data_IF_874068304334
#
_entry.id   IF_874068304334
#
_cell.length_a   1.000
_cell.length_b   1.000
_cell.length_c   1.000
_cell.angle_alpha   90.00
_cell.angle_beta   90.00
_cell.angle_gamma   90.00
#
_symmetry.space_group_name_H-M   'P 1'
#
loop_
_entity.id
_entity.type
_entity.pdbx_description
1 polymer ?
#
# COMPACT_ATOMS: atom_id res chain seq x y z
N UNK A 1 -4.75 0.71 9.21
CA UNK A 1 -5.15 1.27 7.37
C UNK A 1 -4.63 0.74 6.63
N UNK A 2 -4.74 0.56 5.50
CA UNK A 2 -3.70 0.24 4.53
C UNK A 2 -3.74 1.60 3.09
N UNK A 3 -2.83 1.73 1.95
CA UNK A 3 -2.59 2.50 1.14
C UNK A 3 -1.61 2.12 0.38
N UNK A 4 -2.43 2.06 -0.70
CA UNK A 4 -1.38 2.49 -2.38
C UNK A 4 -0.66 3.24 -3.13
N UNK A 5 -0.15 4.02 -3.49
CA UNK A 5 -0.02 4.92 -4.67
C UNK A 5 0.68 4.30 -5.83
N UNK A 6 0.41 5.51 -6.59
CA UNK A 6 0.94 4.57 -8.19
C UNK A 6 1.72 5.90 -8.70
N UNK A 7 2.24 7.04 -8.20
CA UNK A 7 2.99 8.52 -7.97
C UNK A 7 4.07 8.40 -6.74
N UNK A 8 4.84 7.47 -6.56
CA UNK A 8 6.02 7.39 -6.06
C UNK A 8 5.57 7.61 -4.58
N UNK A 9 4.97 7.58 -3.66
CA UNK A 9 4.45 7.96 -2.26
C UNK A 9 4.01 9.50 -2.34
N UNK A 10 3.94 9.78 -3.47
CA UNK A 10 3.53 11.13 -3.29
C UNK A 10 1.71 11.68 -2.89
N UNK A 11 1.08 10.67 -3.30
CA UNK A 11 -0.60 10.44 -2.89
C UNK A 11 -0.69 9.15 -2.48
N UNK A 12 -1.53 9.07 -1.63
CA UNK A 12 -1.71 7.95 -0.48
C UNK A 12 -3.20 7.12 -1.34
N UNK A 13 -3.90 6.47 -1.67
CA UNK A 13 -5.08 5.92 -1.59
C UNK A 13 -5.41 4.97 -0.73
N UNK A 14 -6.23 4.91 0.53
CA UNK A 14 -7.00 4.13 0.87
C UNK A 14 -7.99 3.02 0.45
N UNK A 15 -7.30 2.12 0.89
CA UNK A 15 -7.66 0.42 0.26
C UNK A 15 -8.72 -0.20 1.22
N UNK A 16 -9.47 -0.95 0.95
CA UNK A 16 -10.12 -1.80 1.66
C UNK A 16 -9.27 -3.44 1.81
N UNK A 17 -8.98 -3.69 3.32
CA UNK A 17 -8.65 -5.30 3.51
C UNK A 17 -10.25 -5.67 3.94
N UNK A 18 -9.55 -7.25 2.98
CA UNK A 18 -10.43 -8.35 3.09
C UNK A 18 -9.69 -9.40 3.00
N UNK A 19 -10.49 -10.39 4.27
CA UNK A 19 -9.46 -11.40 4.32
C UNK A 19 -8.09 -11.21 4.53
N UNK A 20 -7.39 -10.07 5.05
CA UNK A 20 -6.04 -9.95 4.93
C UNK A 20 -5.22 -9.84 3.95
N UNK A 21 -6.13 -9.18 2.71
CA UNK A 21 -5.75 -8.82 0.89
C UNK A 21 -6.08 -7.93 0.79
N UNK A 22 -5.67 -7.11 -0.27
CA UNK A 22 -6.21 -5.79 -0.62
C UNK A 22 -5.95 -6.57 -2.53
N UNK A 23 -6.82 -5.31 -3.23
CA UNK A 23 -7.09 -5.33 -4.47
C UNK A 23 -6.50 -4.04 -5.10
N UNK A 24 -5.66 -4.16 -6.04
CA UNK A 24 -5.12 -3.34 -6.89
C UNK A 24 -5.02 -3.79 -8.28
N UNK A 25 -5.12 -2.29 -9.00
CA UNK A 25 -4.44 -2.15 -10.28
C UNK A 25 -3.20 -2.49 -10.91
N UNK A 26 -3.27 -3.21 -11.51
CA UNK A 26 -1.49 -3.59 -12.07
C UNK A 26 -1.32 -2.59 -12.53
N UNK A 27 0.02 -1.71 -11.91
CA UNK A 27 0.73 -0.38 -12.71
C UNK A 27 1.04 -0.54 -14.01
N UNK A 28 1.23 0.74 -14.91
CA UNK A 28 1.36 0.53 -16.09
C UNK A 28 2.64 0.17 -16.34
N UNK A 29 3.10 -0.71 -17.89
CA UNK A 29 4.46 -0.57 -17.72
C UNK A 29 5.12 0.26 -17.29
N UNK A 30 6.48 -0.12 -16.79
CA UNK A 30 7.69 1.00 -16.35
C UNK A 30 7.22 1.89 -15.02
N UNK A 31 5.96 1.64 -14.49
CA UNK A 31 5.54 1.92 -13.74
C UNK A 31 5.42 1.58 -12.56
N UNK A 32 5.99 1.92 -11.13
CA UNK A 32 5.41 1.20 -9.67
C UNK A 32 4.64 1.47 -9.04
N UNK A 33 4.00 0.98 -7.94
CA UNK A 33 3.39 0.87 -6.91
C UNK A 33 3.48 1.02 -5.55
N UNK A 34 3.69 1.88 -4.87
CA UNK A 34 3.96 1.68 -3.67
C UNK A 34 3.20 1.37 -2.58
N UNK A 35 3.07 0.85 -1.55
CA UNK A 35 2.13 0.72 0.13
C UNK A 35 2.70 0.95 0.89
N UNK A 36 1.28 1.26 1.75
CA UNK A 36 1.78 2.34 3.27
C UNK A 36 0.82 1.55 3.94
N UNK A 37 1.22 1.13 5.25
CA UNK A 37 -0.04 0.60 6.40
C UNK A 37 0.36 1.34 7.53
N UNK A 38 -0.93 1.88 8.47
CA UNK A 38 -0.53 2.09 10.04
C UNK A 38 -1.62 1.22 10.35
N UNK A 39 -0.95 0.14 11.41
CA UNK A 39 -1.35 -0.82 11.83
C UNK A 39 -1.45 -0.96 13.32
N UNK A 40 -2.54 -0.85 14.21
CA UNK A 40 -2.78 -1.16 15.59
C UNK A 40 -3.32 -2.53 15.89
N UNK A 41 -2.48 -2.87 17.02
CA UNK A 41 -3.28 -3.97 17.28
C UNK A 41 -3.87 -3.74 18.69
N UNK A 42 -4.47 -5.17 18.84
CA UNK A 42 -5.50 -5.20 19.78
C UNK A 42 -5.03 -4.53 21.67
N UNK A 43 -4.17 -4.79 22.26
CA UNK A 43 -3.29 -4.03 22.80
C UNK A 43 -2.74 -2.82 22.57
N UNK A 44 -3.30 -1.64 21.63
CA UNK A 44 -2.58 -0.73 21.50
C UNK A 44 -1.46 -0.30 20.68
N UNK A 45 -0.35 -1.58 20.38
CA UNK A 45 0.55 -1.08 20.15
C UNK A 45 0.30 -0.87 18.49
N UNK A 46 1.55 0.24 17.89
CA UNK A 46 1.32 1.21 16.99
C UNK A 46 2.81 0.73 16.42
N UNK A 47 2.23 0.44 14.43
CA UNK A 47 3.13 0.59 13.36
C UNK A 47 2.97 1.69 12.46
N UNK A 48 4.09 1.51 11.62
CA UNK A 48 4.05 2.04 10.37
C UNK A 48 5.01 2.00 9.57
N UNK A 49 4.73 1.41 8.02
CA UNK A 49 5.65 1.10 7.28
C UNK A 49 5.16 1.77 6.16
N UNK A 50 5.67 1.83 5.18
CA UNK A 50 6.03 1.94 4.13
C UNK A 50 7.33 1.71 3.01
N UNK A 51 6.38 0.77 1.89
CA UNK A 51 7.17 0.13 0.96
C UNK A 51 6.85 1.12 -0.33
N UNK A 52 7.76 1.42 -0.84
CA UNK A 52 8.09 2.62 -1.93
C UNK A 52 8.09 1.55 -3.79
N UNK A 53 7.77 1.77 -4.14
CA UNK A 53 7.76 0.76 -5.61
C UNK A 53 7.88 -0.55 -5.51
N UNK A 54 7.25 -1.42 -4.93
CA UNK A 54 7.33 -2.57 -4.15
C UNK A 54 7.22 -3.44 -5.37
N UNK A 55 6.46 -3.16 -6.34
CA UNK A 55 6.77 -3.67 -7.61
C UNK A 55 6.84 -2.57 -9.17
N UNK A 56 7.18 -3.00 -10.15
CA UNK A 56 6.70 -2.61 -11.62
C UNK A 56 6.08 -3.39 -12.49
N UNK A 57 5.06 -2.31 -13.28
CA UNK A 57 4.33 -3.49 -14.09
C UNK A 57 5.19 -3.72 -15.32
N UNK A 58 5.22 -5.04 -15.99
CA UNK A 58 5.76 -5.29 -16.96
C UNK A 58 4.90 -5.27 -17.96
#
# INVERSE_FOLDING_TARGET
AVYVSYDYGKTWKKVKVTNGKIKVKNPAKGKGISFHAKITDKKNNKSTISIYNAYYGK
#
